data_IF_213614396050
#
_entry.id   IF_213614396050
#
_cell.length_a   1.000
_cell.length_b   1.000
_cell.length_c   1.000
_cell.angle_alpha   90.00
_cell.angle_beta   90.00
_cell.angle_gamma   90.00
#
_symmetry.space_group_name_H-M   'P 1'
#
loop_
_entity.id
_entity.type
_entity.pdbx_description
1 polymer ?
#
# COMPACT_ATOMS: atom_id res chain seq x y z
N UNK A 1 -21.57 7.58 -9.95
CA UNK A 1 -20.60 8.49 -10.14
C UNK A 1 -20.18 9.43 -11.54
N UNK A 2 -20.32 10.23 -10.87
CA UNK A 2 -19.76 11.40 -12.30
C UNK A 2 -18.30 11.00 -12.61
N UNK A 3 -17.89 11.76 -13.75
CA UNK A 3 -16.41 11.83 -13.91
C UNK A 3 -15.30 12.30 -13.19
N UNK A 4 -15.69 13.50 -12.88
CA UNK A 4 -14.96 13.70 -11.64
C UNK A 4 -14.68 13.19 -10.06
N UNK A 5 -15.84 12.55 -9.55
CA UNK A 5 -15.44 11.50 -8.86
C UNK A 5 -14.82 10.34 -9.18
N UNK A 6 -14.83 9.71 -10.52
CA UNK A 6 -14.27 8.55 -11.05
C UNK A 6 -12.32 9.29 -10.99
N UNK A 7 -12.04 10.52 -11.14
CA UNK A 7 -10.67 11.39 -11.16
C UNK A 7 -10.29 11.30 -9.80
N UNK A 8 -10.88 11.64 -8.99
CA UNK A 8 -10.20 11.86 -7.44
C UNK A 8 -10.29 10.51 -7.07
N UNK A 9 -11.24 9.46 -6.84
CA UNK A 9 -10.99 8.39 -6.91
C UNK A 9 -9.61 7.13 -7.60
N UNK A 10 -9.58 7.10 -8.53
CA UNK A 10 -8.28 6.94 -9.00
C UNK A 10 -6.87 7.86 -8.74
N UNK A 11 -6.85 9.14 -8.46
CA UNK A 11 -5.96 9.93 -7.74
C UNK A 11 -6.03 9.52 -6.28
N UNK A 12 -6.61 9.31 -5.68
CA UNK A 12 -6.33 9.02 -3.79
C UNK A 12 -6.09 7.33 -4.29
N UNK A 13 -6.57 6.26 -5.10
CA UNK A 13 -6.17 5.10 -5.26
C UNK A 13 -4.43 4.77 -5.61
N UNK A 14 -4.20 6.09 -6.92
CA UNK A 14 -2.44 6.11 -7.48
C UNK A 14 -1.52 6.50 -6.40
N UNK A 15 -2.43 7.60 -5.36
CA UNK A 15 -1.39 8.17 -4.05
C UNK A 15 -1.49 7.31 -3.69
N UNK A 16 -2.05 6.30 -2.46
CA UNK A 16 -2.27 5.02 -1.91
C UNK A 16 -1.15 4.34 -2.26
N UNK A 17 -1.31 3.99 -3.70
CA UNK A 17 0.17 2.89 -4.26
C UNK A 17 1.27 3.89 -3.72
N UNK A 18 1.36 4.86 -4.09
CA UNK A 18 2.72 5.15 -3.97
C UNK A 18 3.00 5.42 -2.47
N UNK A 19 2.56 5.76 -1.75
CA UNK A 19 2.83 6.16 -0.64
C UNK A 19 2.76 4.61 0.28
N UNK A 20 1.61 3.67 -0.16
CA UNK A 20 1.75 2.39 0.61
C UNK A 20 3.19 1.80 0.33
N UNK A 21 3.94 2.03 -0.87
CA UNK A 21 4.60 0.82 -1.55
C UNK A 21 6.02 1.59 -0.45
N UNK A 22 6.22 3.16 -0.41
CA UNK A 22 7.60 3.56 0.48
C UNK A 22 7.18 3.17 2.36
N UNK A 23 5.75 3.05 2.49
CA UNK A 23 5.84 2.88 3.73
C UNK A 23 5.90 0.95 3.88
N UNK A 24 5.78 0.42 3.18
CA UNK A 24 5.64 -1.10 3.46
C UNK A 24 7.18 -0.99 3.81
N UNK A 25 8.01 -0.71 2.36
CA UNK A 25 9.50 -0.57 2.94
C UNK A 25 10.46 0.00 4.31
N UNK A 26 9.75 1.08 4.57
CA UNK A 26 10.42 1.72 5.53
C UNK A 26 10.34 1.01 6.72
N UNK A 27 9.07 0.37 6.83
CA UNK A 27 8.66 -0.33 7.86
C UNK A 27 9.87 -1.96 8.33
N UNK A 28 9.62 -2.08 7.04
CA UNK A 28 10.44 -3.78 7.02
C UNK A 28 11.80 -3.46 7.09
N UNK A 29 12.10 -2.16 6.47
CA UNK A 29 13.67 -2.16 7.11
C UNK A 29 13.94 -1.90 8.16
N UNK A 30 12.89 -1.11 8.71
CA UNK A 30 12.70 -0.70 10.94
C UNK A 30 13.06 -1.74 11.47
N UNK A 31 11.84 -2.83 10.84
CA UNK A 31 12.01 -4.07 12.00
C UNK A 31 12.97 -5.01 11.72
N UNK A 32 13.38 -5.35 10.49
CA UNK A 32 14.23 -6.28 9.92
C UNK A 32 15.59 -6.24 9.99
N UNK A 33 16.20 -4.64 9.39
CA UNK A 33 17.17 -3.78 9.35
C UNK A 33 17.67 -3.91 7.98
N UNK A 34 17.08 -4.96 7.00
CA UNK A 34 17.27 -5.54 5.57
C UNK A 34 16.52 -4.47 4.99
N UNK A 35 16.99 -4.87 3.56
CA UNK A 35 15.78 -4.30 2.62
C UNK A 35 14.36 -4.97 2.42
N UNK A 36 13.47 -4.20 2.04
CA UNK A 36 12.72 -5.65 1.59
C UNK A 36 12.76 -6.39 0.25
N UNK A 37 12.33 -7.64 0.62
CA UNK A 37 12.85 -8.89 -0.92
C UNK A 37 11.85 -8.64 -1.79
N UNK A 38 11.63 -7.72 -2.03
CA UNK A 38 10.99 -7.37 -3.38
C UNK A 38 10.89 -8.05 -4.67
N UNK A 39 10.13 -8.61 -5.05
CA UNK A 39 9.39 -9.25 -6.15
C UNK A 39 10.70 -8.56 -7.43
N UNK A 40 11.90 -9.65 -8.54
CA UNK A 40 12.84 -8.72 -9.43
C UNK A 40 13.73 -7.81 -8.24
N UNK A 41 13.84 -8.19 -6.99
CA UNK A 41 15.21 -7.64 -5.96
C UNK A 41 16.28 -8.63 -5.97
N UNK A 42 17.48 -8.33 -5.74
CA UNK A 42 18.63 -9.65 -5.59
C UNK A 42 17.87 -9.96 -4.02
N UNK A 43 17.38 -8.64 -2.95
CA UNK A 43 17.21 -9.60 -1.95
C UNK A 43 15.96 -10.48 -1.77
N UNK A 44 15.13 -10.94 -2.97
CA UNK A 44 14.06 -11.52 -3.40
C UNK A 44 14.61 -12.79 -3.39
N UNK A 45 16.22 -12.75 -4.39
CA UNK A 45 16.65 -14.18 -4.75
C UNK A 45 17.40 -14.98 -3.76
N UNK A 46 17.78 -14.13 -2.67
CA UNK A 46 18.68 -14.36 -1.28
C UNK A 46 17.60 -14.46 0.13
N UNK A 47 16.82 -14.12 -0.19
CA UNK A 47 15.71 -14.35 0.59
C UNK A 47 14.80 -15.47 0.97
N UNK A 48 15.67 -16.17 1.81
CA UNK A 48 14.54 -17.29 3.02
C UNK A 48 12.98 -17.66 2.80
N UNK A 49 12.71 -18.83 2.66
CA UNK A 49 11.28 -18.70 2.64
C UNK A 49 10.45 -18.47 3.76
N UNK A 50 10.77 -18.12 4.59
CA UNK A 50 10.21 -17.32 5.89
C UNK A 50 10.13 -15.60 6.14
N UNK A 51 11.35 -15.67 5.20
CA UNK A 51 11.62 -14.15 5.06
C UNK A 51 10.63 -13.56 3.98
N UNK A 52 10.34 -14.33 2.73
CA UNK A 52 9.46 -14.04 1.72
C UNK A 52 8.32 -14.02 2.38
N UNK A 53 7.77 -15.06 3.49
CA UNK A 53 6.28 -15.60 3.63
C UNK A 53 6.55 -14.47 4.89
N UNK A 54 7.30 -13.54 5.50
CA UNK A 54 7.01 -12.99 6.83
C UNK A 54 7.18 -11.66 6.10
N UNK A 55 7.62 -11.08 4.71
CA UNK A 55 7.68 -9.65 4.09
C UNK A 55 6.04 -9.79 3.34
N UNK A 56 5.58 -10.76 2.84
CA UNK A 56 4.17 -11.09 2.53
C UNK A 56 3.41 -10.82 2.88
N UNK A 57 2.85 -11.79 4.15
CA UNK A 57 2.32 -11.24 5.17
C UNK A 57 2.06 -9.61 5.30
N UNK A 58 3.25 -9.26 6.25
CA UNK A 58 3.49 -7.73 6.39
C UNK A 58 2.84 -6.85 5.32
N UNK A 59 3.23 -7.33 4.07
CA UNK A 59 3.14 -6.53 3.12
C UNK A 59 1.08 -6.46 2.93
N UNK A 60 0.82 -7.38 2.88
CA UNK A 60 -0.63 -7.97 2.75
C UNK A 60 -1.35 -6.97 4.30
N UNK A 61 -0.81 -6.73 5.41
CA UNK A 61 -1.26 -6.36 6.15
C UNK A 61 -1.70 -4.79 6.39
N UNK A 62 -0.08 -4.06 5.81
CA UNK A 62 -0.69 -3.19 5.30
C UNK A 62 -1.09 -2.61 4.05
N UNK A 63 -1.16 -3.25 3.33
CA UNK A 63 -2.09 -3.02 2.48
C UNK A 63 -3.59 -2.90 2.74
N UNK A 64 -3.91 -3.99 3.31
CA UNK A 64 -5.24 -3.82 3.33
C UNK A 64 -5.91 -2.73 4.89
N UNK A 65 -4.98 -2.27 5.49
CA UNK A 65 -5.45 -0.84 6.25
C UNK A 65 -5.12 0.24 5.32
N UNK A 66 -4.12 0.06 4.49
CA UNK A 66 -4.51 1.53 3.28
C UNK A 66 -5.37 1.17 2.58
N UNK A 67 -6.03 0.26 2.39
CA UNK A 67 -7.23 0.19 1.47
C UNK A 67 -8.62 0.37 2.23
N UNK A 68 -8.53 0.35 3.36
CA UNK A 68 -9.62 0.34 4.32
C UNK A 68 -9.76 2.38 4.43
N UNK A 69 -8.70 2.90 5.00
CA UNK A 69 -8.32 4.48 4.88
C UNK A 69 -8.66 4.28 3.88
N UNK A 70 -8.41 4.49 2.75
CA UNK A 70 -8.63 4.47 1.20
C UNK A 70 -10.00 4.79 0.78
N UNK A 71 -10.61 3.81 1.49
CA UNK A 71 -11.98 3.51 1.11
C UNK A 71 -13.28 4.48 1.86
N UNK A 72 -12.53 4.51 3.00
CA UNK A 72 -13.03 5.56 3.99
C UNK A 72 -12.67 7.11 3.39
N UNK A 73 -11.88 7.36 3.45
CA UNK A 73 -11.51 8.60 2.58
C UNK A 73 -11.71 9.05 1.29
N UNK A 74 -12.21 8.23 0.54
CA UNK A 74 -12.84 7.96 -0.83
C UNK A 74 -14.68 8.73 -0.48
N UNK A 75 -15.05 7.82 0.16
CA UNK A 75 -16.34 7.95 0.89
C UNK A 75 -16.79 9.32 1.15
N UNK A 76 -15.50 9.65 2.31
CA UNK A 76 -16.20 10.74 3.07
C UNK A 76 -15.42 12.26 2.17
N UNK A 77 -14.70 11.95 1.25
CA UNK A 77 -14.52 13.03 -0.08
C UNK A 77 -16.20 12.73 -1.33
N UNK A 78 -16.49 12.07 -1.20
CA UNK A 78 -17.46 11.95 -2.20
C UNK A 78 -18.45 12.21 -1.75
N UNK A 79 -18.90 12.23 -0.38
CA UNK A 79 -20.21 12.98 0.38
C UNK A 79 -20.31 14.25 0.37
N UNK A 80 -18.71 15.04 0.58
CA UNK A 80 -19.02 16.24 0.99
C UNK A 80 -18.89 17.15 -1.21
N UNK A 81 -18.93 16.01 -1.58
CA UNK A 81 -19.31 16.47 -3.38
C UNK A 81 -20.53 16.47 -3.51
N UNK A 82 -21.16 15.71 -2.89
CA UNK A 82 -22.54 15.02 -3.08
C UNK A 82 -23.81 15.99 -2.01
N UNK A 83 -23.19 16.99 -1.33
CA UNK A 83 -24.15 17.87 -0.99
C UNK A 83 -23.99 19.11 -2.02
#
# INVERSE_FOLDING_TARGET
MNAVQKLVATGISIGAGFVGSKLVDQVWKGFTGSAAPRKGSEEAAEATLRQALGFAIFSAVVAAVIQVLADRGTNKALSKFSK
#
